data_IF_100389617817
#
_entry.id   IF_100389617817
#
_cell.length_a   1.000
_cell.length_b   1.000
_cell.length_c   1.000
_cell.angle_alpha   90.00
_cell.angle_beta   90.00
_cell.angle_gamma   90.00
#
_symmetry.space_group_name_H-M   'P 1'
#
loop_
_entity.id
_entity.type
_entity.pdbx_description
1 polymer ?
#
# COMPACT_ATOMS: atom_id res chain seq x y z
N UNK A 1 18.82 -10.14 -0.50
CA UNK A 1 18.94 -8.20 -0.29
C UNK A 1 17.54 -7.76 -0.15
N UNK A 2 16.86 -7.31 0.78
CA UNK A 2 16.24 -6.62 1.05
C UNK A 2 16.68 -4.84 0.39
N UNK A 3 15.99 -4.36 -0.21
CA UNK A 3 16.01 -3.19 -0.49
C UNK A 3 15.94 -2.38 0.47
N UNK A 4 17.19 -1.14 0.47
CA UNK A 4 17.19 -0.80 2.12
C UNK A 4 16.18 0.81 1.84
N UNK A 5 15.40 0.81 0.30
CA UNK A 5 14.80 1.68 0.28
C UNK A 5 13.49 1.48 0.95
N UNK A 6 12.77 0.09 1.04
CA UNK A 6 11.49 -0.28 1.90
C UNK A 6 11.27 0.15 3.05
N UNK A 7 12.31 0.16 4.13
CA UNK A 7 11.75 0.83 5.25
C UNK A 7 11.25 2.33 5.59
N UNK A 8 11.74 3.02 4.68
CA UNK A 8 11.09 4.25 4.72
C UNK A 8 9.38 4.11 4.04
N UNK A 9 8.99 3.60 3.31
CA UNK A 9 7.68 3.18 2.98
C UNK A 9 6.71 2.27 3.81
N UNK A 10 7.30 1.61 4.87
CA UNK A 10 7.22 0.82 6.30
C UNK A 10 6.54 1.87 7.30
N UNK A 11 7.58 2.68 7.44
CA UNK A 11 7.41 3.94 7.97
C UNK A 11 6.46 4.84 7.78
N UNK A 12 6.28 5.10 6.68
CA UNK A 12 5.08 6.01 6.05
C UNK A 12 3.61 5.17 6.16
N UNK A 13 3.43 4.06 6.00
CA UNK A 13 2.27 3.08 6.03
C UNK A 13 1.77 3.10 7.83
N UNK A 14 3.16 2.94 8.27
CA UNK A 14 2.68 2.94 9.81
C UNK A 14 2.27 3.80 10.37
N UNK A 15 2.62 5.33 10.04
CA UNK A 15 2.62 6.90 10.25
C UNK A 15 1.02 6.76 9.55
N UNK A 16 0.87 6.40 8.62
CA UNK A 16 -0.49 6.12 7.81
C UNK A 16 -1.74 5.47 8.91
N UNK A 17 -1.49 4.29 8.95
CA UNK A 17 -2.00 3.79 9.92
C UNK A 17 -2.65 3.88 11.13
N UNK A 18 -1.61 5.45 11.91
CA UNK A 18 -2.57 5.97 13.26
C UNK A 18 -3.18 6.67 13.00
N UNK A 19 -2.78 7.73 11.93
CA UNK A 19 -3.99 8.58 11.83
C UNK A 19 -5.35 7.81 11.03
N UNK A 20 -5.10 7.15 10.06
CA UNK A 20 -6.46 6.17 10.06
C UNK A 20 -7.52 5.99 11.39
N UNK A 21 -6.85 5.47 12.14
CA UNK A 21 -7.46 4.54 13.18
C UNK A 21 -7.36 5.54 14.43
N UNK A 22 -7.11 6.80 14.44
CA UNK A 22 -7.55 7.83 14.85
C UNK A 22 -8.68 8.28 14.54
N UNK A 23 -9.37 8.37 13.18
CA UNK A 23 -9.85 9.28 12.39
C UNK A 23 -11.27 8.90 12.99
N UNK A 24 -11.94 9.85 12.96
CA UNK A 24 -13.70 9.87 13.49
C UNK A 24 -14.26 10.40 12.44
N UNK A 25 -15.04 10.30 12.11
CA UNK A 25 -16.46 10.50 11.14
C UNK A 25 -18.23 9.88 11.83
N UNK A 26 -18.46 10.39 11.29
CA UNK A 26 -20.40 10.34 11.54
C UNK A 26 -20.43 10.11 9.60
N UNK A 27 -19.84 10.20 8.75
CA UNK A 27 -20.11 9.22 7.62
C UNK A 27 -20.43 7.98 7.26
N UNK A 28 -21.50 7.37 7.03
CA UNK A 28 -21.07 5.79 6.94
C UNK A 28 -20.09 5.43 5.71
N UNK A 29 -20.65 5.81 4.65
CA UNK A 29 -19.16 5.48 3.33
C UNK A 29 -18.16 6.19 3.80
N UNK A 30 -17.85 7.04 4.63
CA UNK A 30 -16.43 7.26 4.69
C UNK A 30 -15.75 6.70 5.90
N UNK A 31 -16.83 6.26 6.98
CA UNK A 31 -16.08 5.00 7.97
C UNK A 31 -15.96 3.81 7.38
N UNK A 32 -16.69 3.23 5.88
CA UNK A 32 -16.77 1.83 5.40
C UNK A 32 -14.99 2.40 4.64
N UNK A 33 -14.53 3.42 3.90
CA UNK A 33 -13.39 3.59 3.42
C UNK A 33 -12.08 3.66 4.12
N UNK A 34 -12.55 4.42 5.42
CA UNK A 34 -11.25 4.21 6.51
C UNK A 34 -11.20 2.97 6.68
N UNK A 35 -11.86 2.08 6.99
CA UNK A 35 -11.89 0.37 7.50
C UNK A 35 -11.71 -0.59 6.42
N UNK A 36 -11.40 -0.16 5.14
CA UNK A 36 -11.43 -0.84 4.12
C UNK A 36 -9.70 -0.23 3.65
N UNK A 37 -9.27 0.98 4.22
CA UNK A 37 -7.99 1.86 3.73
C UNK A 37 -6.89 1.27 5.02
N UNK A 38 -7.58 0.93 6.46
CA UNK A 38 -7.08 -0.14 7.70
C UNK A 38 -6.52 -1.17 7.35
N UNK A 39 -7.50 -2.14 6.81
CA UNK A 39 -7.16 -3.48 6.54
C UNK A 39 -6.12 -3.52 5.53
N UNK A 40 -6.26 -3.01 4.32
CA UNK A 40 -5.14 -2.93 3.32
C UNK A 40 -3.32 -2.58 3.84
N UNK A 41 -3.64 -1.74 4.74
CA UNK A 41 -2.55 -0.96 5.11
C UNK A 41 -1.92 -2.51 6.48
N UNK A 42 -2.60 -2.74 7.24
CA UNK A 42 -2.06 -3.92 8.45
C UNK A 42 -1.95 -4.86 7.45
N UNK A 43 -2.55 -5.06 6.34
CA UNK A 43 -1.77 -6.41 5.25
C UNK A 43 -0.78 -6.17 5.11
N UNK A 44 -0.05 -5.15 4.25
CA UNK A 44 1.11 -4.64 3.75
C UNK A 44 1.84 -5.03 4.78
N UNK A 45 1.70 -3.97 5.60
CA UNK A 45 2.81 -4.28 7.16
C UNK A 45 2.91 -5.71 7.41
N UNK A 46 1.97 -6.36 7.69
CA UNK A 46 2.14 -8.14 7.78
C UNK A 46 2.55 -8.72 6.77
N UNK A 47 2.80 -8.12 5.47
CA UNK A 47 3.75 -9.04 4.62
C UNK A 47 5.40 -8.57 4.61
N UNK A 48 5.62 -7.20 5.40
CA UNK A 48 6.93 -6.74 5.42
C UNK A 48 7.36 -7.43 6.87
N UNK A 49 6.66 -8.04 7.87
CA UNK A 49 6.93 -8.74 9.00
C UNK A 49 7.43 -10.14 8.62
N UNK A 50 6.86 -10.72 7.27
CA UNK A 50 6.97 -11.68 6.66
C UNK A 50 8.05 -11.98 5.75
N UNK A 51 8.79 -10.79 5.45
CA UNK A 51 9.88 -10.49 4.25
C UNK A 51 9.88 -10.99 3.01
N UNK A 52 8.00 -10.76 2.56
CA UNK A 52 6.97 -10.86 1.63
C UNK A 52 6.42 -9.54 0.77
N UNK A 53 6.62 -8.46 1.48
CA UNK A 53 6.24 -6.93 1.01
C UNK A 53 6.16 -6.43 -0.66
N UNK A 54 7.25 -7.10 -1.34
CA UNK A 54 7.37 -6.54 -2.75
C UNK A 54 7.33 -7.62 -3.35
N UNK A 55 6.38 -9.00 -2.97
CA UNK A 55 6.53 -10.15 -3.77
C UNK A 55 4.85 -10.37 -4.05
N UNK A 56 4.48 -10.69 -5.44
CA UNK A 56 3.24 -10.56 -6.18
C UNK A 56 2.98 -11.68 -5.61
N UNK A 57 1.86 -11.85 -5.50
CA UNK A 57 0.95 -12.98 -4.59
C UNK A 57 0.70 -13.88 -5.54
N UNK A 58 -0.20 -13.64 -6.84
CA UNK A 58 -0.09 -14.20 -7.96
C UNK A 58 1.49 -15.12 -8.53
N UNK A 59 2.21 -14.66 -8.78
CA UNK A 59 3.19 -15.34 -9.18
C UNK A 59 4.68 -15.20 -8.55
N UNK A 60 4.52 -15.51 -6.99
CA UNK A 60 6.15 -15.27 -6.64
C UNK A 60 6.90 -14.43 -6.62
N UNK A 61 6.83 -13.33 -8.15
CA UNK A 61 7.71 -12.72 -8.28
C UNK A 61 7.75 -11.66 -7.54
N UNK A 62 9.21 -10.73 -7.94
CA UNK A 62 9.32 -9.06 -7.47
C UNK A 62 8.43 -8.16 -8.08
N UNK A 63 7.98 -7.29 -7.31
CA UNK A 63 7.11 -6.30 -7.65
C UNK A 63 8.21 -5.33 -7.62
N UNK A 64 8.36 -4.77 -8.85
CA UNK A 64 9.41 -3.38 -9.19
C UNK A 64 8.73 -2.60 -8.15
N UNK A 65 10.46 -1.76 -7.13
CA UNK A 65 10.42 -0.84 -6.28
C UNK A 65 9.16 0.45 -6.72
N UNK A 66 9.52 1.08 -7.76
CA UNK A 66 9.03 2.28 -8.26
C UNK A 66 7.34 2.23 -8.38
N UNK A 67 7.01 0.90 -8.72
CA UNK A 67 5.64 0.44 -8.40
C UNK A 67 5.06 0.30 -7.24
N UNK A 68 6.11 -0.34 -6.13
CA UNK A 68 5.43 -0.66 -4.77
C UNK A 68 5.50 1.03 -4.06
N UNK A 69 6.29 2.03 -4.81
CA UNK A 69 6.48 3.22 -3.80
C UNK A 69 4.86 3.86 -4.40
N UNK A 70 4.04 3.83 -5.51
CA UNK A 70 3.17 4.28 -5.73
C UNK A 70 1.44 3.81 -5.37
N UNK A 71 1.85 2.87 -4.74
CA UNK A 71 0.68 2.07 -4.06
C UNK A 71 1.15 0.89 -3.21
N UNK A 72 1.86 1.33 -1.97
CA UNK A 72 2.48 0.35 -1.40
C UNK A 72 1.46 -0.38 -0.76
N UNK A 73 0.26 -0.68 -0.97
CA UNK A 73 -0.67 -1.79 -0.08
C UNK A 73 -1.61 -2.66 -1.41
N UNK A 74 -0.92 -2.48 -2.38
CA UNK A 74 -1.21 -3.68 -3.44
C UNK A 74 -0.40 -4.69 -3.24
N UNK A 75 -0.60 -5.92 -3.87
CA UNK A 75 -0.26 -7.13 -3.59
C UNK A 75 0.05 -7.70 -4.90
N UNK A 76 -0.35 -7.81 -6.02
CA UNK A 76 -0.35 -8.08 -7.10
C UNK A 76 0.27 -7.03 -8.47
N UNK A 77 1.08 -7.63 -8.93
CA UNK A 77 1.53 -7.54 -10.62
C UNK A 77 0.42 -7.02 -11.36
N UNK A 78 -0.95 -6.95 -11.35
CA UNK A 78 -1.76 -6.99 -12.08
C UNK A 78 -2.68 -5.52 -11.44
N UNK A 79 -3.21 -5.56 -10.54
CA UNK A 79 -3.13 -4.17 -9.62
C UNK A 79 -2.37 -3.02 -9.98
N UNK A 80 -1.11 -3.60 -9.92
CA UNK A 80 0.12 -2.19 -10.22
C UNK A 80 0.22 -1.65 -11.52
N UNK A 81 -0.28 -3.07 -12.54
CA UNK A 81 -0.03 -2.51 -14.11
C UNK A 81 -1.62 -1.76 -14.42
N UNK A 82 -2.24 -2.00 -13.92
CA UNK A 82 -3.74 -1.22 -13.46
C UNK A 82 -3.44 0.68 -13.04
N UNK A 83 -2.62 0.22 -11.87
CA UNK A 83 -2.49 1.73 -11.55
C UNK A 83 -1.31 2.22 -12.53
N UNK A 84 -0.16 1.79 -12.97
CA UNK A 84 0.38 2.50 -13.96
C UNK A 84 -0.11 2.83 -15.34
N UNK A 85 -1.36 2.00 -15.47
CA UNK A 85 -2.06 2.24 -16.85
C UNK A 85 -3.42 3.32 -16.85
N UNK A 86 -3.98 3.23 -15.49
CA UNK A 86 -5.03 4.03 -15.34
C UNK A 86 -4.92 5.45 -14.22
N UNK A 87 -3.91 4.88 -13.24
CA UNK A 87 -3.48 6.06 -12.34
C UNK A 87 -2.89 6.94 -12.96
N UNK A 88 -3.72 8.43 -11.96
CA UNK A 88 -3.36 10.04 -12.71
C UNK A 88 -1.84 9.80 -12.21
N UNK A 89 -0.63 9.62 -13.01
CA UNK A 89 0.88 9.55 -13.22
C UNK A 89 1.17 11.20 -12.57
N UNK A 90 0.17 11.94 -13.16
CA UNK A 90 0.43 13.32 -13.04
C UNK A 90 -0.78 14.56 -12.14
N UNK A 91 -0.33 14.95 -11.56
CA UNK A 91 -1.25 15.96 -10.53
C UNK A 91 -0.37 16.92 -11.46
N UNK A 92 -0.84 17.77 -12.03
CA UNK A 92 -0.17 19.55 -12.17
C UNK A 92 -0.92 19.81 -10.68
N UNK A 93 0.06 20.29 -9.87
CA UNK A 93 0.41 20.76 -8.71
C UNK A 93 0.83 22.32 -8.78
#
# INVERSE_FOLDING_TARGET
MTDDRYPAIIEELESSLKELESAVTSHPIVRKMIEEEIRDVRYALGRADMNSFATCEMSGELIPFELMKMSPTSSTLQEMNDWRKYGKVHLHL
#
